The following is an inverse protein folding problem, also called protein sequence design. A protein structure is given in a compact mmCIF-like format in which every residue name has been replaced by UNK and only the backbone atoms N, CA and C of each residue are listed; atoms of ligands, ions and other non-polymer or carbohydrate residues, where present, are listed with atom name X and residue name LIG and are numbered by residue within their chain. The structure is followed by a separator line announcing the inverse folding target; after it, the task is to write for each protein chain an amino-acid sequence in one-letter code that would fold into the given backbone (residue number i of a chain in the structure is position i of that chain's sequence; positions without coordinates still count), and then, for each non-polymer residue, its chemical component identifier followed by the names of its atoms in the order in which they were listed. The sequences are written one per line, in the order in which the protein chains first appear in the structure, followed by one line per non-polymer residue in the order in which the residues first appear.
data_IF_619930669236
#
_entry.id   IF_619930669236
#
_cell.length_a   1.000
_cell.length_b   1.000
_cell.length_c   1.000
_cell.angle_alpha   90.00
_cell.angle_beta   90.00
_cell.angle_gamma   90.00
#
_symmetry.space_group_name_H-M   'P 1'
#
loop_
_entity.id
_entity.type
_entity.pdbx_description
1 polymer ?
#
# COMPACT_ATOMS: atom_id res chain seq x y z
N UNK A 1 27.61 16.85 4.96
CA UNK A 1 26.11 16.98 4.72
C UNK A 1 25.93 16.02 4.88
N UNK A 2 25.28 14.99 5.90
CA UNK A 2 24.66 14.05 6.57
C UNK A 2 23.59 14.37 5.99
N UNK A 3 23.12 13.29 4.91
CA UNK A 3 21.95 12.52 4.22
C UNK A 3 21.40 11.64 5.42
N UNK A 4 20.62 12.21 6.02
CA UNK A 4 19.27 11.01 7.00
C UNK A 4 19.09 10.52 5.83
N UNK A 5 18.94 8.54 5.43
CA UNK A 5 17.39 8.61 4.64
C UNK A 5 16.53 9.35 5.26
N UNK A 6 15.69 9.55 4.70
CA UNK A 6 14.07 10.08 4.64
C UNK A 6 13.22 8.75 4.25
N UNK A 7 13.60 7.82 5.73
CA UNK A 7 12.11 6.18 4.77
C UNK A 7 10.79 7.23 4.97
N UNK A 8 10.31 7.00 3.61
CA UNK A 8 8.86 7.17 3.49
C UNK A 8 7.97 6.29 4.52
N UNK A 9 6.84 7.17 4.95
CA UNK A 9 6.08 6.20 5.35
C UNK A 9 5.46 5.35 5.13
N UNK A 10 5.14 4.28 6.03
CA UNK A 10 4.96 2.93 5.47
C UNK A 10 2.94 2.77 5.94
N UNK A 11 2.33 1.99 4.84
CA UNK A 11 1.04 1.86 5.65
C UNK A 11 0.50 0.37 5.25
N UNK A 12 0.18 -0.21 6.39
CA UNK A 12 -0.24 -1.42 5.96
C UNK A 12 -1.76 -1.66 5.58
N UNK A 13 -2.02 -2.38 4.37
CA UNK A 13 -3.56 -3.10 3.61
C UNK A 13 -3.69 -4.22 3.93
N UNK A 14 -4.97 -4.27 3.72
CA UNK A 14 -5.44 -6.22 3.37
C UNK A 14 -5.71 -6.12 2.17
N UNK A 15 -6.00 -6.86 1.38
CA UNK A 15 -6.44 -6.77 0.06
C UNK A 15 -6.61 -8.68 0.04
N UNK A 16 -7.14 -8.68 -0.61
CA UNK A 16 -7.42 -10.74 -1.28
C UNK A 16 -6.44 -10.87 -1.85
N UNK A 17 -6.11 -11.68 -1.84
CA UNK A 17 -5.33 -12.99 -3.12
C UNK A 17 -5.71 -12.36 -4.50
N UNK A 18 -6.67 -12.57 -5.05
CA UNK A 18 -6.74 -12.16 -6.47
C UNK A 18 -6.30 -11.01 -6.39
N UNK A 19 -6.24 -9.61 -6.01
CA UNK A 19 -5.75 -8.60 -6.16
C UNK A 19 -4.22 -8.55 -5.85
N UNK A 20 -3.98 -9.03 -5.06
CA UNK A 20 -2.46 -9.06 -4.70
C UNK A 20 -1.78 -9.56 -5.97
N UNK A 21 -2.21 -10.64 -6.43
CA UNK A 21 -1.55 -10.94 -7.93
C UNK A 21 -1.74 -10.21 -9.08
N UNK A 22 -2.72 -9.49 -9.09
CA UNK A 22 -2.74 -8.27 -9.79
C UNK A 22 -2.18 -7.26 -10.02
N UNK A 23 -1.58 -6.73 -8.22
CA UNK A 23 -0.61 -5.57 -8.03
C UNK A 23 0.86 -6.07 -8.32
N UNK A 24 1.30 -7.49 -7.52
CA UNK A 24 2.08 -7.77 -7.97
C UNK A 24 2.70 -8.10 -9.06
N UNK A 25 1.90 -8.78 -10.17
CA UNK A 25 1.93 -8.40 -11.86
C UNK A 25 2.11 -6.95 -12.53
N UNK A 26 1.99 -5.80 -11.80
CA UNK A 26 1.37 -4.70 -12.15
C UNK A 26 1.13 -4.83 -13.31
N UNK A 27 -0.72 -5.49 -13.37
CA UNK A 27 -1.73 -5.38 -14.24
C UNK A 27 -2.62 -3.82 -13.09
N UNK A 28 -2.92 -4.14 -11.95
CA UNK A 28 -3.53 -3.70 -11.41
C UNK A 28 -2.80 -2.46 -10.89
N UNK A 29 -2.46 -0.91 -11.46
CA UNK A 29 -2.00 -0.05 -11.10
C UNK A 29 -3.05 1.09 -9.62
N UNK A 30 -4.14 0.85 -9.77
CA UNK A 30 -5.00 1.89 -8.99
C UNK A 30 -5.94 0.98 -8.28
N UNK A 31 -5.77 1.80 -7.08
CA UNK A 31 -6.30 1.33 -5.56
C UNK A 31 -7.56 2.29 -5.31
N UNK A 32 -8.55 1.17 -4.82
CA UNK A 32 -9.44 2.51 -4.52
C UNK A 32 -10.44 2.17 -3.39
N UNK A 33 -10.31 2.67 -2.24
CA UNK A 33 -10.58 2.60 -0.61
C UNK A 33 -11.53 3.92 -0.54
N UNK A 34 -12.36 3.27 0.79
CA UNK A 34 -12.95 4.53 1.24
C UNK A 34 -11.90 5.80 2.11
N UNK A 35 -12.05 6.90 2.17
CA UNK A 35 -11.33 7.61 2.95
C UNK A 35 -11.47 7.79 4.46
N UNK A 36 -11.30 6.68 5.55
CA UNK A 36 -11.48 6.43 6.35
C UNK A 36 -9.79 7.28 7.31
N UNK A 37 -9.75 7.12 8.38
CA UNK A 37 -9.03 7.86 9.14
C UNK A 37 -6.99 7.18 9.29
N UNK A 38 -7.42 6.27 8.53
CA UNK A 38 -6.35 5.19 8.31
C UNK A 38 -5.59 6.04 6.88
N UNK A 39 -6.27 5.71 6.20
CA UNK A 39 -6.60 6.45 4.85
C UNK A 39 -5.92 7.99 4.23
N UNK A 40 -6.24 8.83 5.41
CA UNK A 40 -6.28 10.36 5.53
C UNK A 40 -4.89 10.51 5.42
N UNK A 41 -3.69 9.95 6.31
CA UNK A 41 -2.36 9.87 6.78
C UNK A 41 -1.80 9.76 5.32
N UNK A 42 -2.45 9.41 3.95
CA UNK A 42 -1.43 8.56 2.95
C UNK A 42 -1.16 9.74 2.15
N UNK A 43 0.49 10.46 1.62
CA UNK A 43 0.13 11.14 1.07
C UNK A 43 1.30 10.39 -0.23
N UNK A 44 0.96 11.48 -1.43
CA UNK A 44 2.31 11.38 -2.36
C UNK A 44 3.81 10.28 -2.01
N UNK A 45 4.66 10.12 -2.34
CA UNK A 45 5.74 9.59 -2.01
C UNK A 45 5.40 8.28 -0.54
N UNK A 46 4.30 7.73 -0.04
CA UNK A 46 4.17 7.07 1.01
C UNK A 46 4.51 5.39 0.60
N UNK A 47 5.13 4.92 0.81
CA UNK A 47 4.61 2.96 1.12
C UNK A 47 3.20 2.59 1.35
N UNK A 48 2.66 1.58 0.58
CA UNK A 48 1.75 0.56 0.90
C UNK A 48 2.27 -0.61 1.00
N UNK A 49 2.50 -1.23 2.06
CA UNK A 49 2.39 -2.56 2.31
C UNK A 49 1.49 -3.30 2.46
N UNK A 50 0.95 -3.82 1.54
CA UNK A 50 -0.14 -5.11 1.19
C UNK A 50 -0.24 -6.22 1.63
N UNK A 51 -0.91 -6.57 2.47
CA UNK A 51 -0.93 -8.36 2.93
C UNK A 51 -2.22 -9.01 2.31
N UNK A 52 -1.71 -9.95 2.49
CA UNK A 52 -2.96 -11.04 1.62
C UNK A 52 -3.74 -11.63 2.56
N UNK A 53 -5.30 -11.08 2.41
CA UNK A 53 -6.11 -11.65 3.51
C UNK A 53 -7.10 -12.77 2.44
N UNK A 54 -7.37 -13.89 3.04
CA UNK A 54 -8.28 -14.72 2.71
C UNK A 54 -7.49 -16.14 3.13
N UNK A 55 -8.25 -17.30 2.45
CA UNK A 55 -7.63 -18.94 2.64
C UNK A 55 -6.50 -18.69 1.46
N UNK A 56 -5.67 -19.24 1.09
CA UNK A 56 -4.74 -19.86 0.43
C UNK A 56 -4.88 -20.60 -0.89
#
# INVERSE_FOLDING_TARGET
MNHRPITPPVHDMGIYKHYFDLIASGRKTTEIRVNDASRRKIKPGSLIRFRCQGPV
#
